data_IF_766444999591
#
_entry.id   IF_766444999591
#
_cell.length_a   1.000
_cell.length_b   1.000
_cell.length_c   1.000
_cell.angle_alpha   90.00
_cell.angle_beta   90.00
_cell.angle_gamma   90.00
#
_symmetry.space_group_name_H-M   'P 1'
#
loop_
_entity.id
_entity.type
_entity.pdbx_description
1 polymer ?
#
# COMPACT_ATOMS: atom_id res chain seq x y z
N UNK A 1 -64.70 54.06 33.14
CA UNK A 1 -63.76 53.43 33.89
C UNK A 1 -63.47 52.05 33.51
N UNK A 2 -62.80 51.20 32.81
CA UNK A 2 -61.47 50.82 33.15
C UNK A 2 -61.24 49.25 34.34
N UNK A 3 -61.34 48.40 33.75
CA UNK A 3 -59.76 47.61 32.82
C UNK A 3 -59.69 46.68 32.66
N UNK A 4 -59.23 46.22 31.74
CA UNK A 4 -58.49 44.37 31.62
C UNK A 4 -59.45 43.06 31.65
N UNK A 5 -59.57 42.57 30.68
CA UNK A 5 -58.25 41.75 29.79
C UNK A 5 -57.40 41.02 30.91
N UNK A 6 -57.59 39.59 30.80
CA UNK A 6 -57.14 38.54 31.58
C UNK A 6 -57.05 37.42 30.19
N UNK A 7 -56.35 37.28 29.11
CA UNK A 7 -55.98 36.05 28.14
C UNK A 7 -55.31 35.07 29.14
N UNK A 8 -56.01 34.00 29.35
CA UNK A 8 -55.30 32.44 29.86
C UNK A 8 -55.22 31.62 28.55
N UNK A 9 -54.01 31.70 27.65
CA UNK A 9 -53.86 30.88 26.76
C UNK A 9 -52.67 30.03 27.75
N UNK A 10 -53.30 28.74 27.76
CA UNK A 10 -52.84 27.55 27.86
C UNK A 10 -51.79 27.06 27.00
N UNK A 11 -50.60 27.29 27.35
CA UNK A 11 -49.58 26.78 26.49
C UNK A 11 -49.22 25.48 26.45
N UNK A 12 -49.68 24.96 25.98
CA UNK A 12 -49.06 23.31 26.04
C UNK A 12 -48.15 23.04 25.18
N UNK A 13 -47.10 22.80 25.99
CA UNK A 13 -45.77 22.06 25.17
C UNK A 13 -45.90 20.93 25.20
N UNK A 14 -46.23 20.46 23.78
CA UNK A 14 -45.92 19.09 23.86
C UNK A 14 -44.35 19.17 23.49
N UNK A 15 -43.66 18.79 24.71
CA UNK A 15 -42.37 18.21 24.80
C UNK A 15 -42.51 17.02 23.84
N UNK A 16 -42.49 16.65 22.63
CA UNK A 16 -42.02 15.33 22.07
C UNK A 16 -40.54 15.06 22.05
N UNK A 17 -40.66 14.53 22.58
CA UNK A 17 -39.08 13.55 23.18
C UNK A 17 -39.24 12.76 22.31
N UNK A 18 -38.57 13.10 20.75
CA UNK A 18 -38.29 11.67 19.85
C UNK A 18 -37.72 10.68 20.66
N UNK A 19 -37.89 9.89 21.29
CA UNK A 19 -37.58 8.67 22.06
C UNK A 19 -36.84 7.52 20.28
N UNK A 20 -35.23 8.28 20.61
CA UNK A 20 -34.66 7.30 19.20
C UNK A 20 -34.58 5.57 19.63
N UNK A 21 -35.07 5.15 19.77
CA UNK A 21 -35.59 3.45 19.98
C UNK A 21 -34.23 3.26 19.03
N UNK A 22 -33.13 2.72 19.98
CA UNK A 22 -31.94 2.08 20.00
C UNK A 22 -31.72 0.76 18.78
N UNK A 23 -32.42 0.94 18.36
CA UNK A 23 -32.52 -0.36 17.01
C UNK A 23 -31.49 -1.12 16.80
N UNK A 24 -31.05 -2.15 17.47
CA UNK A 24 -30.16 -3.18 17.41
C UNK A 24 -29.61 -3.50 16.08
N UNK A 25 -28.77 -3.20 15.91
CA UNK A 25 -27.90 -3.41 14.52
C UNK A 25 -27.78 -5.12 14.15
N UNK A 26 -28.88 -5.19 12.61
CA UNK A 26 -28.51 -6.69 12.48
C UNK A 26 -27.01 -7.09 12.14
N UNK A 27 -25.94 -7.85 11.63
CA UNK A 27 -24.96 -8.26 10.81
C UNK A 27 -25.07 -9.20 9.66
N UNK A 28 -25.12 -8.78 8.58
CA UNK A 28 -25.27 -10.24 7.44
C UNK A 28 -24.03 -10.47 7.03
N UNK A 29 -24.27 -11.36 7.06
CA UNK A 29 -23.07 -12.83 6.76
C UNK A 29 -22.33 -13.13 5.49
N UNK A 30 -21.79 -12.74 5.04
CA UNK A 30 -21.46 -12.90 3.77
C UNK A 30 -19.47 -13.78 3.43
N UNK A 31 -19.78 -14.80 3.12
CA UNK A 31 -18.67 -15.82 2.72
C UNK A 31 -18.15 -15.49 1.41
N UNK A 32 -16.82 -15.07 1.50
CA UNK A 32 -15.82 -14.46 0.52
C UNK A 32 -15.23 -15.64 -0.30
N UNK A 33 -15.36 -16.46 -1.37
CA UNK A 33 -14.53 -17.52 -1.88
C UNK A 33 -14.92 -18.69 -1.50
N UNK A 34 -14.14 -19.84 -1.00
CA UNK A 34 -14.17 -21.24 -0.61
C UNK A 34 -14.82 -21.94 -1.55
N UNK A 35 -15.97 -23.06 -1.06
CA UNK A 35 -16.13 -24.26 -1.99
C UNK A 35 -17.44 -23.93 -3.02
N UNK A 36 -17.69 -22.74 -2.84
CA UNK A 36 -18.37 -22.08 -3.72
C UNK A 36 -17.86 -21.28 -4.73
N UNK A 37 -16.67 -21.39 -4.58
CA UNK A 37 -15.80 -21.25 -5.74
C UNK A 37 -15.62 -19.29 -5.61
N UNK A 38 -14.68 -18.73 -7.05
CA UNK A 38 -14.93 -16.96 -7.46
C UNK A 38 -16.04 -16.39 -7.11
N UNK A 39 -16.78 -16.62 -5.78
CA UNK A 39 -17.85 -15.81 -5.76
C UNK A 39 -18.14 -15.24 -4.39
N UNK A 40 -19.02 -14.27 -3.58
CA UNK A 40 -19.43 -14.12 -2.57
C UNK A 40 -20.76 -14.69 -2.79
N UNK A 41 -21.25 -15.18 -1.31
CA UNK A 41 -22.17 -15.50 -0.87
C UNK A 41 -22.30 -15.32 0.45
N UNK A 42 -24.20 -14.74 0.83
CA UNK A 42 -24.84 -14.56 -0.98
C UNK A 42 -24.30 -13.09 -1.53
N UNK A 43 -24.38 -12.91 -2.87
CA UNK A 43 -23.68 -11.78 -3.63
C UNK A 43 -24.53 -10.78 -3.66
N UNK A 44 -25.82 -10.72 -2.86
CA UNK A 44 -26.45 -9.26 -2.49
C UNK A 44 -26.83 -9.27 -1.36
N UNK A 45 -27.08 -8.45 -0.37
CA UNK A 45 -27.80 -8.37 0.40
C UNK A 45 -28.75 -7.24 0.50
N UNK A 46 -29.84 -6.78 1.51
CA UNK A 46 -30.69 -5.69 1.55
C UNK A 46 -30.51 -5.70 3.31
N UNK A 47 -29.66 -4.13 3.98
CA UNK A 47 -29.08 -3.65 4.90
C UNK A 47 -29.49 -2.56 5.26
N UNK A 48 -30.39 -1.93 6.16
CA UNK A 48 -30.50 -0.92 7.23
C UNK A 48 -29.35 -0.13 7.59
N UNK A 49 -29.51 1.31 7.35
CA UNK A 49 -28.38 2.19 7.98
C UNK A 49 -28.39 1.86 9.94
N UNK A 50 -26.99 1.59 9.60
CA UNK A 50 -26.57 0.65 10.99
C UNK A 50 -26.47 -0.34 11.26
N UNK A 51 -26.65 -1.27 9.93
CA UNK A 51 -26.09 -2.53 10.09
C UNK A 51 -25.14 -2.94 9.40
N UNK A 52 -24.37 -3.79 10.04
CA UNK A 52 -23.11 -4.32 9.08
C UNK A 52 -23.25 -5.58 8.17
N UNK A 53 -22.45 -5.58 7.52
CA UNK A 53 -21.89 -6.58 6.23
C UNK A 53 -20.57 -7.17 6.83
N UNK A 54 -20.28 -8.22 7.28
CA UNK A 54 -19.57 -9.05 7.58
C UNK A 54 -19.02 -10.23 6.72
N UNK A 55 -18.00 -9.34 5.60
CA UNK A 55 -17.34 -10.61 5.11
C UNK A 55 -16.36 -11.85 5.81
N UNK A 56 -16.36 -12.50 5.74
CA UNK A 56 -16.02 -13.96 6.46
C UNK A 56 -15.16 -14.86 5.14
N UNK A 57 -13.82 -14.75 4.72
CA UNK A 57 -12.42 -15.01 3.76
C UNK A 57 -12.61 -16.29 3.51
N UNK A 58 -12.50 -17.37 3.25
CA UNK A 58 -12.54 -18.74 3.05
C UNK A 58 -11.44 -19.01 1.20
N UNK A 59 -10.63 -20.07 1.54
CA UNK A 59 -9.38 -19.85 0.73
C UNK A 59 -9.22 -19.63 -0.42
N UNK A 60 -7.72 -19.42 -0.93
CA UNK A 60 -6.95 -18.03 -1.45
C UNK A 60 -7.13 -17.28 -1.08
N UNK A 61 -7.16 -16.18 -2.20
CA UNK A 61 -6.31 -14.62 -2.42
C UNK A 61 -8.25 -13.77 -2.87
N UNK A 62 -8.68 -13.45 -1.73
CA UNK A 62 -9.80 -12.66 -2.48
C UNK A 62 -10.05 -11.22 -1.29
N UNK A 63 -10.29 -10.02 -1.88
CA UNK A 63 -10.49 -8.73 -1.56
C UNK A 63 -11.91 -8.58 -1.48
N UNK A 64 -12.03 -7.82 -0.48
CA UNK A 64 -13.40 -6.66 -0.66
C UNK A 64 -13.47 -5.45 -0.91
N UNK A 65 -13.13 -5.25 -2.02
CA UNK A 65 -12.98 -3.83 -2.26
C UNK A 65 -14.06 -2.82 -3.07
N UNK A 66 -14.24 -1.63 -2.29
CA UNK A 66 -15.67 -1.01 -2.57
C UNK A 66 -15.08 -0.15 -4.57
N UNK A 67 -16.23 -0.50 -5.28
CA UNK A 67 -16.52 0.04 -6.61
C UNK A 67 -17.48 1.13 -6.89
N UNK A 68 -17.63 1.76 -7.47
CA UNK A 68 -18.70 2.44 -8.77
C UNK A 68 -19.22 1.17 -9.36
N UNK A 69 -20.57 1.65 -9.85
CA UNK A 69 -21.66 0.68 -10.46
C UNK A 69 -21.04 0.38 -11.92
N UNK A 70 -20.48 1.61 -12.44
CA UNK A 70 -20.22 2.26 -14.08
C UNK A 70 -18.48 1.40 -14.13
N UNK A 71 -17.80 1.65 -12.81
CA UNK A 71 -16.58 0.91 -13.15
C UNK A 71 -16.23 -0.12 -11.91
N UNK A 72 -17.01 -1.34 -12.29
CA UNK A 72 -17.52 -2.76 -11.40
C UNK A 72 -16.02 -3.31 -11.26
N UNK A 73 -14.73 -3.46 -11.78
CA UNK A 73 -13.82 -4.20 -11.23
C UNK A 73 -12.80 -2.81 -11.18
N UNK A 74 -13.02 -1.80 -10.83
CA UNK A 74 -12.15 -0.39 -10.47
C UNK A 74 -12.27 -0.18 -9.13
N UNK A 75 -11.51 0.37 -8.09
CA UNK A 75 -11.00 0.96 -6.66
C UNK A 75 -11.69 2.14 -7.02
N UNK A 76 -13.08 2.16 -6.06
CA UNK A 76 -13.67 3.38 -5.50
C UNK A 76 -12.53 4.37 -4.84
N UNK A 77 -12.07 5.61 -5.86
CA UNK A 77 -11.32 6.39 -4.91
C UNK A 77 -11.83 6.92 -3.56
N UNK A 78 -11.29 6.59 -2.23
CA UNK A 78 -11.82 7.22 -1.00
C UNK A 78 -12.37 6.20 -0.47
N UNK A 79 -12.93 4.93 -1.89
CA UNK A 79 -13.79 3.64 -0.83
C UNK A 79 -12.79 2.61 -0.14
N UNK A 80 -13.31 1.93 0.30
CA UNK A 80 -12.91 0.35 1.55
C UNK A 80 -12.51 0.04 0.92
N UNK A 81 -11.77 -0.68 0.75
CA UNK A 81 -10.81 -1.56 0.67
C UNK A 81 -9.93 -2.90 1.43
N UNK A 82 -10.37 -4.06 1.74
CA UNK A 82 -9.53 -5.06 2.86
C UNK A 82 -8.08 -5.07 2.52
N UNK A 83 -8.02 -4.84 1.00
CA UNK A 83 -6.43 -5.61 0.87
C UNK A 83 -6.69 -7.27 0.76
N UNK A 84 -5.69 -8.10 -0.39
CA UNK A 84 -5.91 -9.37 0.07
C UNK A 84 -5.81 -9.94 1.55
N UNK A 85 -6.84 -10.83 1.51
CA UNK A 85 -6.68 -12.24 3.16
C UNK A 85 -6.64 -13.27 2.51
N UNK A 86 -5.22 -13.53 2.90
CA UNK A 86 -4.88 -15.08 2.48
C UNK A 86 -5.40 -15.71 3.90
N UNK A 87 -6.08 -17.10 3.26
CA UNK A 87 -6.35 -18.02 3.94
C UNK A 87 -5.69 -19.23 4.01
N UNK A 88 -4.47 -19.50 4.08
CA UNK A 88 -3.36 -20.87 3.77
C UNK A 88 -3.74 -22.15 4.78
N UNK A 89 -3.75 -23.13 4.45
CA UNK A 89 -3.64 -24.42 4.94
C UNK A 89 -2.18 -24.94 5.44
N UNK A 90 -1.63 -23.52 5.87
CA UNK A 90 -0.09 -23.71 6.15
C UNK A 90 -0.38 -25.44 6.61
N UNK A 91 0.21 -26.34 6.18
CA UNK A 91 1.09 -27.50 6.10
C UNK A 91 -0.05 -28.70 5.30
N UNK A 92 0.68 -29.49 4.82
CA UNK A 92 -0.42 -30.80 3.84
C UNK A 92 -0.70 -31.75 4.15
N UNK A 93 -1.26 -32.05 5.10
CA UNK A 93 -1.57 -32.79 6.40
C UNK A 93 -2.60 -32.59 7.63
N UNK A 94 -3.22 -31.61 7.30
CA UNK A 94 -4.94 -31.43 8.10
C UNK A 94 -6.13 -31.18 7.38
N UNK A 95 -6.66 -32.25 7.23
CA UNK A 95 -8.34 -31.57 7.08
C UNK A 95 -9.15 -31.18 7.78
N UNK A 96 -8.51 -29.47 7.82
CA UNK A 96 -9.44 -28.63 8.79
C UNK A 96 -11.14 -28.26 8.05
N UNK A 97 -11.60 -29.66 7.95
CA UNK A 97 -13.31 -28.97 8.02
C UNK A 97 -13.83 -27.47 8.61
N UNK A 98 -13.29 -26.68 7.08
CA UNK A 98 -13.41 -25.25 7.37
C UNK A 98 -14.64 -24.65 7.69
N UNK A 99 -15.31 -24.50 9.25
CA UNK A 99 -16.29 -23.92 9.98
C UNK A 99 -15.90 -21.97 9.06
N UNK A 100 -16.76 -22.19 8.04
CA UNK A 100 -16.92 -20.61 7.55
C UNK A 100 -16.87 -19.66 8.19
N UNK A 101 -17.58 -19.71 9.58
CA UNK A 101 -16.83 -18.22 10.40
C UNK A 101 -15.84 -18.25 11.38
N UNK A 102 -14.33 -19.23 11.22
CA UNK A 102 -13.32 -19.34 11.81
C UNK A 102 -12.02 -18.09 11.06
N UNK A 103 -12.53 -17.86 9.94
CA UNK A 103 -11.55 -17.03 9.07
C UNK A 103 -11.62 -15.59 9.65
N UNK A 104 -10.02 -15.60 8.89
CA UNK A 104 -10.13 -13.70 9.03
C UNK A 104 -11.46 -13.18 8.00
N UNK A 105 -12.00 -11.79 8.48
CA UNK A 105 -13.14 -10.99 8.35
C UNK A 105 -12.86 -9.59 8.33
N UNK A 106 -13.74 -9.01 6.85
CA UNK A 106 -13.90 -7.45 7.35
C UNK A 106 -15.32 -7.32 7.13
N UNK A 107 -15.45 -6.03 7.86
CA UNK A 107 -16.72 -5.52 8.39
C UNK A 107 -17.10 -3.91 7.85
N UNK A 108 -18.16 -3.48 6.89
CA UNK A 108 -18.16 -2.76 6.71
C UNK A 108 -19.62 -2.06 7.31
N UNK A 109 -19.95 -1.23 7.43
CA UNK A 109 -21.25 -0.25 8.45
C UNK A 109 -21.91 0.30 7.33
N UNK A 110 -23.11 0.17 6.98
CA UNK A 110 -23.63 0.71 6.26
C UNK A 110 -24.59 2.49 6.80
N UNK A 111 -23.85 3.17 6.18
CA UNK A 111 -23.97 4.18 6.45
C UNK A 111 -24.88 5.27 5.97
N UNK A 112 -25.43 4.50 5.03
CA UNK A 112 -26.95 4.95 4.14
C UNK A 112 -27.37 4.25 3.20
N UNK A 113 -28.89 4.34 2.94
CA UNK A 113 -29.64 3.52 2.03
C UNK A 113 -28.71 3.90 0.47
N UNK A 114 -27.62 4.29 0.08
CA UNK A 114 -27.27 4.31 -1.16
C UNK A 114 -26.85 2.72 -1.44
N UNK A 115 -26.98 2.29 -2.83
CA UNK A 115 -26.32 0.85 -3.11
C UNK A 115 -24.79 1.28 -2.97
N UNK A 116 -24.23 0.04 -2.40
CA UNK A 116 -22.82 0.11 -2.32
C UNK A 116 -22.54 -1.38 -3.45
N UNK A 117 -21.30 -1.20 -4.01
CA UNK A 117 -21.00 -2.07 -5.24
C UNK A 117 -19.00 -2.36 -4.29
N UNK A 118 -18.89 -3.70 -4.69
CA UNK A 118 -18.05 -4.48 -4.36
C UNK A 118 -17.30 -5.32 -5.18
N UNK A 119 -16.08 -5.12 -6.04
CA UNK A 119 -15.48 -6.54 -6.20
C UNK A 119 -14.27 -7.50 -5.78
N UNK A 120 -13.51 -8.20 -5.94
CA UNK A 120 -12.47 -8.87 -6.12
C UNK A 120 -11.55 -8.54 -7.33
N UNK A 121 -10.58 -7.67 -6.26
CA UNK A 121 -9.39 -7.35 -7.28
C UNK A 121 -8.25 -8.30 -7.81
N UNK A 122 -8.37 -9.63 -6.97
CA UNK A 122 -7.89 -10.28 -8.27
C UNK A 122 -8.06 -10.73 -9.34
N UNK A 123 -7.44 -11.19 -10.30
CA UNK A 123 -7.17 -10.94 -11.63
C UNK A 123 -8.50 -12.11 -12.14
N UNK A 124 -9.10 -11.82 -13.25
CA UNK A 124 -10.25 -11.96 -13.47
C UNK A 124 -11.31 -12.54 -12.74
N UNK A 125 -11.34 -12.20 -11.57
CA UNK A 125 -11.58 -12.81 -10.47
C UNK A 125 -13.33 -11.73 -10.80
N UNK A 126 -13.41 -10.24 -10.75
CA UNK A 126 -14.49 -8.75 -11.14
C UNK A 126 -14.88 -9.54 -13.00
N UNK A 127 -14.31 -9.74 -13.91
CA UNK A 127 -14.22 -9.46 -15.28
C UNK A 127 -15.16 -10.75 -15.30
N UNK A 128 -15.02 -12.23 -14.52
CA UNK A 128 -15.40 -13.30 -14.46
C UNK A 128 -17.32 -13.48 -13.53
N UNK A 129 -17.70 -11.82 -12.88
CA UNK A 129 -18.58 -12.18 -12.27
C UNK A 129 -18.49 -12.19 -10.93
N UNK A 130 -17.33 -11.96 -10.44
CA UNK A 130 -16.80 -12.07 -8.69
C UNK A 130 -17.12 -10.76 -8.01
N UNK A 131 -18.60 -10.22 -8.04
CA UNK A 131 -18.77 -8.70 -7.73
C UNK A 131 -19.77 -8.97 -6.69
N UNK A 132 -20.28 -8.59 -5.96
CA UNK A 132 -20.92 -8.24 -4.87
C UNK A 132 -22.20 -6.95 -4.32
N UNK A 133 -23.02 -6.62 -3.77
CA UNK A 133 -23.82 -5.80 -3.82
C UNK A 133 -24.43 -5.16 -2.48
N UNK A 134 -24.47 -3.90 -1.81
CA UNK A 134 -26.11 -3.88 -0.81
C UNK A 134 -26.44 -3.22 -1.57
N UNK A 135 -27.82 -3.21 -1.49
CA UNK A 135 -29.26 -1.91 -1.55
C UNK A 135 -29.27 -1.81 -3.29
N UNK A 136 -28.44 -3.05 -3.73
CA UNK A 136 -28.67 -3.06 -5.56
C UNK A 136 -29.91 -2.52 -5.68
N UNK A 137 -30.34 -1.53 -6.28
CA UNK A 137 -32.13 -1.59 -7.30
C UNK A 137 -32.50 -2.94 -7.69
N UNK A 138 -33.85 -3.00 -7.43
CA UNK A 138 -34.72 -3.99 -7.93
C UNK A 138 -35.16 -4.17 -9.20
N UNK A 139 -34.57 -2.93 -9.92
CA UNK A 139 -34.81 -3.05 -11.69
C UNK A 139 -33.48 -2.51 -12.30
N UNK A 140 -33.29 -2.73 -13.69
CA UNK A 140 -32.02 -2.54 -14.20
C UNK A 140 -31.15 -4.00 -14.49
N UNK A 141 -30.05 -2.81 -14.62
CA UNK A 141 -28.55 -3.80 -15.02
C UNK A 141 -28.09 -4.32 -13.62
N UNK A 142 -27.73 -5.41 -13.62
CA UNK A 142 -27.57 -6.06 -12.58
C UNK A 142 -25.86 -5.89 -12.41
N UNK A 143 -25.35 -5.49 -11.48
CA UNK A 143 -23.60 -5.50 -11.02
C UNK A 143 -22.97 -6.26 -11.56
N UNK A 144 -23.40 -7.55 -11.99
CA UNK A 144 -22.67 -8.91 -12.26
C UNK A 144 -22.67 -8.79 -13.56
N UNK A 145 -24.03 -8.02 -14.43
CA UNK A 145 -23.64 -7.77 -16.01
C UNK A 145 -22.65 -6.55 -16.54
N UNK A 146 -22.83 -5.72 -15.53
CA UNK A 146 -21.99 -4.62 -15.41
C UNK A 146 -20.44 -4.99 -15.88
N UNK A 147 -20.02 -6.21 -14.56
CA UNK A 147 -18.60 -5.91 -14.24
C UNK A 147 -18.59 -7.40 -15.68
N UNK A 148 -19.30 -8.40 -15.79
CA UNK A 148 -18.91 -9.22 -17.48
C UNK A 148 -19.01 -8.61 -18.71
N UNK A 149 -19.47 -7.63 -19.11
CA UNK A 149 -19.37 -6.39 -20.13
C UNK A 149 -18.08 -6.41 -20.22
N UNK A 150 -17.33 -6.30 -19.64
CA UNK A 150 -16.24 -5.25 -19.34
C UNK A 150 -14.84 -6.74 -20.01
N UNK A 151 -15.39 -8.06 -19.73
CA UNK A 151 -14.36 -8.89 -19.97
C UNK A 151 -14.99 -9.44 -21.58
N UNK A 152 -15.97 -8.88 -22.69
CA UNK A 152 -16.07 -8.77 -23.57
C UNK A 152 -15.71 -8.09 -24.83
N UNK A 153 -15.36 -8.57 -26.16
CA UNK A 153 -14.75 -7.35 -26.92
C UNK A 153 -16.48 -6.82 -27.78
N UNK A 154 -16.54 -5.27 -27.68
CA UNK A 154 -17.50 -5.12 -28.18
C UNK A 154 -18.71 -5.47 -29.47
N UNK A 155 -19.20 -6.31 -29.28
CA UNK A 155 -20.61 -6.62 -30.49
C UNK A 155 -21.48 -5.67 -30.43
N UNK A 156 -21.15 -4.16 -31.28
CA UNK A 156 -21.83 -3.73 -32.00
C UNK A 156 -23.32 -3.39 -31.66
N UNK A 157 -23.26 -1.91 -31.26
CA UNK A 157 -24.76 -0.60 -32.19
C UNK A 157 -24.02 0.30 -32.25
N UNK A 158 -24.80 1.10 -33.16
CA UNK A 158 -24.13 2.90 -33.95
C UNK A 158 -24.70 3.26 -33.06
N UNK A 159 -23.76 4.27 -32.53
CA UNK A 159 -23.95 5.85 -32.36
C UNK A 159 -22.70 7.09 -31.97
N UNK A 160 -22.90 7.66 -33.10
CA UNK A 160 -21.71 8.51 -33.34
C UNK A 160 -20.66 8.86 -32.80
N UNK A 161 -19.42 9.11 -33.52
CA UNK A 161 -18.28 9.27 -33.27
C UNK A 161 -18.25 10.08 -32.26
N UNK A 162 -17.30 9.15 -30.84
CA UNK A 162 -16.11 9.55 -29.77
C UNK A 162 -15.40 8.66 -30.59
N UNK A 163 -13.81 9.39 -30.90
CA UNK A 163 -12.95 9.10 -31.22
C UNK A 163 -12.07 8.18 -30.32
N UNK A 164 -12.20 7.21 -30.08
CA UNK A 164 -11.84 6.28 -29.61
C UNK A 164 -10.38 6.36 -29.77
N UNK A 165 -9.48 7.42 -29.34
CA UNK A 165 -8.10 7.00 -29.04
C UNK A 165 -7.78 5.85 -28.52
N UNK A 166 -7.66 4.68 -28.70
CA UNK A 166 -7.37 3.82 -27.96
C UNK A 166 -5.80 3.95 -27.97
N UNK A 167 -5.08 4.76 -26.83
CA UNK A 167 -3.61 4.88 -26.84
C UNK A 167 -3.40 3.47 -26.49
N UNK A 168 -2.34 2.50 -27.62
CA UNK A 168 -1.51 1.31 -27.30
C UNK A 168 -0.77 1.37 -26.28
N UNK A 169 -1.08 0.56 -25.09
CA UNK A 169 -0.65 0.46 -24.01
C UNK A 169 0.91 -0.51 -23.98
N UNK A 170 1.77 0.36 -23.48
CA UNK A 170 3.28 -0.94 -23.90
C UNK A 170 3.49 -1.33 -22.40
N UNK A 171 4.23 -2.23 -22.62
CA UNK A 171 4.35 -2.98 -22.13
C UNK A 171 6.33 -2.59 -21.24
N UNK A 172 6.85 -2.21 -20.31
CA UNK A 172 8.40 -1.94 -19.86
C UNK A 172 8.49 -3.19 -19.05
N UNK A 173 9.40 -3.82 -19.64
CA UNK A 173 10.21 -5.14 -19.24
C UNK A 173 11.68 -4.76 -18.15
N UNK A 174 11.30 -5.38 -17.00
CA UNK A 174 12.04 -5.26 -16.15
C UNK A 174 13.16 -6.38 -15.56
N UNK A 175 14.05 -6.77 -15.47
CA UNK A 175 14.96 -7.59 -14.67
C UNK A 175 14.94 -7.40 -13.38
N UNK A 176 14.26 -8.53 -12.45
CA UNK A 176 14.89 -8.22 -10.86
C UNK A 176 15.49 -9.39 -10.86
N UNK A 177 17.27 -8.88 -10.65
CA UNK A 177 18.38 -9.51 -10.09
C UNK A 177 18.75 -10.07 -11.27
N UNK A 178 19.37 -11.12 -11.89
CA UNK A 178 20.00 -12.01 -12.94
C UNK A 178 21.34 -11.55 -12.58
N UNK A 179 22.25 -11.28 -14.00
CA UNK A 179 23.75 -11.41 -14.40
C UNK A 179 23.64 -10.12 -13.92
N UNK A 180 23.20 -8.88 -13.97
CA UNK A 180 23.14 -7.53 -13.01
C UNK A 180 23.40 -7.39 -11.71
N UNK A 181 22.86 -8.39 -11.34
CA UNK A 181 23.48 -8.64 -9.60
C UNK A 181 22.12 -8.34 -9.17
N UNK A 182 22.49 -7.16 -7.49
CA UNK A 182 21.41 -6.90 -6.79
C UNK A 182 20.44 -5.17 -7.47
N UNK A 183 19.82 -5.85 -8.53
CA UNK A 183 19.43 -4.33 -9.61
C UNK A 183 17.77 -4.78 -10.26
N UNK A 184 17.58 -3.45 -10.25
CA UNK A 184 16.33 -3.68 -11.31
C UNK A 184 16.96 -3.34 -12.74
N UNK A 185 16.91 -3.56 -13.71
CA UNK A 185 17.26 -3.02 -15.13
C UNK A 185 15.83 -3.69 -15.76
N UNK A 186 15.89 -2.13 -16.72
CA UNK A 186 16.23 -0.74 -16.06
C UNK A 186 15.68 -0.51 -14.83
N UNK A 187 16.71 0.20 -14.02
CA UNK A 187 16.35 0.65 -12.72
C UNK A 187 15.02 1.93 -12.85
N UNK A 188 14.64 2.72 -13.41
CA UNK A 188 13.75 3.07 -13.92
C UNK A 188 13.27 3.32 -15.31
N UNK A 189 12.23 3.22 -15.17
CA UNK A 189 11.12 3.49 -16.64
C UNK A 189 10.15 5.28 -16.85
N UNK A 190 10.26 5.22 -17.79
CA UNK A 190 8.93 6.68 -17.62
C UNK A 190 8.09 5.69 -18.60
N UNK A 191 6.52 5.78 -17.95
CA UNK A 191 5.43 5.34 -18.90
C UNK A 191 4.61 5.67 -18.56
N UNK A 192 3.38 5.76 -19.27
CA UNK A 192 1.89 6.70 -19.51
C UNK A 192 1.12 6.04 -19.21
N UNK A 193 0.81 6.78 -18.32
CA UNK A 193 -1.01 6.44 -17.85
C UNK A 193 -1.51 4.65 -18.55
N UNK A 194 -1.89 3.33 -18.44
CA UNK A 194 -2.07 2.51 -18.81
C UNK A 194 -1.46 1.88 -19.46
N UNK A 195 0.10 2.24 -19.48
CA UNK A 195 1.32 1.31 -19.37
C UNK A 195 1.55 -0.05 -18.30
N UNK A 196 2.02 -0.98 -18.68
CA UNK A 196 2.26 -2.06 -18.06
C UNK A 196 3.99 -1.98 -17.42
N UNK A 197 4.26 -2.29 -16.16
CA UNK A 197 4.94 -2.40 -16.05
C UNK A 197 5.76 -4.25 -15.35
N UNK A 198 6.29 -4.78 -16.22
CA UNK A 198 6.58 -6.17 -15.89
C UNK A 198 7.64 -6.58 -15.69
N UNK A 199 7.67 -7.30 -14.37
CA UNK A 199 8.78 -7.66 -13.74
C UNK A 199 9.39 -9.04 -14.05
N UNK A 200 10.62 -9.50 -14.21
CA UNK A 200 11.11 -10.66 -14.86
C UNK A 200 11.97 -11.30 -13.89
N UNK A 201 11.85 -12.23 -12.82
CA UNK A 201 12.36 -12.68 -11.66
C UNK A 201 13.68 -13.20 -11.99
N UNK A 202 15.02 -13.34 -11.76
CA UNK A 202 16.16 -13.93 -12.40
C UNK A 202 16.83 -13.84 -11.09
N UNK A 203 17.67 -15.56 -11.01
CA UNK A 203 18.05 -16.09 -9.96
C UNK A 203 18.15 -14.95 -8.30
N UNK A 204 18.40 -16.29 -7.19
CA UNK A 204 18.42 -15.61 -5.87
C UNK A 204 16.77 -15.69 -5.62
N UNK A 205 16.66 -14.80 -4.75
CA UNK A 205 15.29 -13.80 -4.31
C UNK A 205 15.16 -12.28 -3.93
N UNK A 206 14.21 -12.00 -4.43
CA UNK A 206 13.81 -10.74 -4.54
C UNK A 206 12.79 -10.54 -4.12
N UNK A 207 11.98 -9.35 -4.34
CA UNK A 207 11.01 -8.53 -4.06
C UNK A 207 10.15 -7.30 -5.08
N UNK A 208 9.43 -6.95 -5.74
CA UNK A 208 8.79 -5.63 -6.42
C UNK A 208 7.79 -5.55 -5.39
N UNK A 209 8.46 -4.35 -4.48
CA UNK A 209 7.35 -4.07 -3.00
C UNK A 209 7.21 -2.78 -3.33
N UNK A 210 6.28 -1.70 -3.20
CA UNK A 210 6.31 -0.45 -3.15
C UNK A 210 6.66 0.50 -1.89
N UNK A 211 6.92 1.13 -2.22
CA UNK A 211 7.73 2.47 -1.06
C UNK A 211 7.27 4.01 -1.35
N UNK A 212 8.01 4.58 -0.84
CA UNK A 212 7.51 6.38 -0.96
C UNK A 212 8.67 7.03 -1.16
N UNK A 213 8.46 8.11 -1.62
CA UNK A 213 9.65 8.63 -1.74
C UNK A 213 10.47 9.03 -0.23
N UNK A 214 10.36 9.41 0.86
CA UNK A 214 10.99 9.04 2.33
C UNK A 214 11.31 8.29 2.62
N UNK A 215 10.49 7.17 2.70
CA UNK A 215 10.50 5.77 3.35
C UNK A 215 11.17 4.66 2.11
N UNK A 216 12.17 4.75 1.38
CA UNK A 216 12.57 3.91 0.07
C UNK A 216 12.56 2.44 0.45
N UNK A 217 12.73 2.33 1.44
CA UNK A 217 13.19 0.76 1.98
C UNK A 217 12.03 0.39 2.52
N UNK A 218 11.12 1.24 2.85
CA UNK A 218 9.94 0.52 3.72
C UNK A 218 8.62 0.27 2.82
N UNK A 219 8.05 -0.69 3.46
CA UNK A 219 6.83 -1.52 2.73
C UNK A 219 6.14 0.40 2.89
N UNK A 220 5.40 0.68 1.60
CA UNK A 220 3.96 1.53 1.74
C UNK A 220 2.80 0.90 2.31
N UNK A 221 2.39 1.24 3.39
CA UNK A 221 0.95 0.89 3.79
C UNK A 221 -0.30 0.90 2.57
N UNK A 222 -1.25 -0.15 2.31
CA UNK A 222 -1.60 -0.42 1.40
C UNK A 222 -1.21 -0.77 -0.28
N UNK A 223 0.06 -0.08 -0.48
CA UNK A 223 0.91 -0.65 -1.78
C UNK A 223 0.97 -1.66 -2.11
N UNK A 224 1.64 -2.00 -3.28
CA UNK A 224 1.26 -3.46 -3.67
C UNK A 224 2.96 -4.41 -2.98
N UNK A 225 2.75 -5.16 -3.23
CA UNK A 225 3.83 -6.41 -2.69
C UNK A 225 3.82 -7.56 -3.59
N UNK A 226 5.06 -8.29 -4.56
CA UNK A 226 4.95 -9.44 -5.21
C UNK A 226 5.00 -10.54 -4.01
N UNK A 227 5.67 -10.20 -2.75
CA UNK A 227 6.28 -11.37 -1.87
C UNK A 227 7.72 -11.65 -2.27
N UNK A 228 8.39 -12.57 -1.49
CA UNK A 228 9.66 -13.31 -2.19
C UNK A 228 9.04 -13.80 -2.98
N UNK A 229 10.36 -14.17 -4.24
CA UNK A 229 10.62 -14.73 -5.56
C UNK A 229 11.30 -15.42 -5.95
N UNK A 230 11.72 -16.43 -5.08
CA UNK A 230 13.05 -17.38 -5.54
C UNK A 230 13.02 -17.72 -6.76
N UNK A 231 14.48 -18.12 -7.08
CA UNK A 231 14.67 -18.52 -8.44
C UNK A 231 15.74 -19.09 -8.68
N UNK A 232 16.24 -20.19 -8.98
CA UNK A 232 17.23 -21.37 -8.94
C UNK A 232 17.95 -20.64 -9.66
N UNK A 233 19.82 -20.70 -10.19
CA UNK A 233 20.72 -20.10 -10.79
C UNK A 233 20.86 -20.80 -11.97
N UNK A 234 20.44 -21.71 -12.37
CA UNK A 234 20.32 -22.84 -13.31
C UNK A 234 18.82 -22.73 -13.67
N UNK A 235 17.72 -21.96 -13.57
CA UNK A 235 16.47 -21.93 -14.30
C UNK A 235 16.27 -21.24 -15.10
N UNK A 236 15.77 -21.33 -16.72
CA UNK A 236 15.52 -20.88 -17.62
C UNK A 236 14.45 -19.91 -17.53
N UNK A 237 13.62 -19.93 -16.67
CA UNK A 237 12.30 -19.12 -16.64
C UNK A 237 12.39 -18.74 -14.81
N UNK A 238 11.95 -17.70 -14.76
CA UNK A 238 11.74 -17.16 -13.42
C UNK A 238 9.66 -16.67 -13.17
N UNK A 239 9.72 -16.63 -12.19
CA UNK A 239 8.06 -15.95 -12.50
C UNK A 239 8.19 -14.29 -12.92
N UNK A 240 7.19 -14.27 -13.28
CA UNK A 240 6.60 -12.53 -13.39
C UNK A 240 5.70 -11.35 -12.30
N UNK A 241 5.91 -10.15 -12.17
CA UNK A 241 4.67 -9.73 -11.45
C UNK A 241 4.65 -8.32 -12.31
N UNK A 242 3.47 -8.14 -12.40
CA UNK A 242 3.16 -7.04 -13.60
C UNK A 242 2.43 -6.00 -12.74
N UNK A 243 2.45 -4.81 -12.81
CA UNK A 243 1.98 -3.28 -12.71
C UNK A 243 1.43 -2.81 -13.19
N UNK A 244 -0.09 -1.93 -13.34
CA UNK A 244 -0.32 -1.09 -14.39
C UNK A 244 0.14 0.31 -13.77
N UNK A 245 -0.02 1.45 -14.51
CA UNK A 245 1.04 2.51 -14.36
C UNK A 245 -0.53 3.17 -14.58
N UNK A 246 -1.29 3.61 -13.30
CA UNK A 246 -2.53 4.36 -13.24
C UNK A 246 -2.76 5.71 -13.51
N UNK A 247 -1.68 6.33 -12.95
CA UNK A 247 -1.49 8.00 -13.06
C UNK A 247 0.28 8.21 -13.27
N UNK A 248 -0.09 9.68 -13.50
CA UNK A 248 1.50 10.44 -13.98
C UNK A 248 2.32 10.23 -12.74
N UNK A 249 1.64 9.92 -11.73
CA UNK A 249 2.60 10.22 -10.30
C UNK A 249 3.83 8.97 -10.09
N UNK A 250 4.76 9.41 -9.39
CA UNK A 250 6.11 8.70 -9.32
C UNK A 250 5.61 7.63 -8.45
N UNK A 251 5.61 6.28 -8.89
CA UNK A 251 5.97 5.30 -7.89
C UNK A 251 7.42 4.50 -7.69
N UNK A 252 7.47 4.67 -6.02
CA UNK A 252 8.82 4.14 -5.90
C UNK A 252 8.71 2.35 -5.61
N UNK A 253 9.85 1.92 -5.97
CA UNK A 253 9.94 0.57 -5.57
C UNK A 253 10.92 -0.24 -5.10
N UNK A 254 11.48 -1.18 -3.96
CA UNK A 254 12.35 -1.85 -3.52
C UNK A 254 12.28 -3.18 -3.30
N UNK A 255 13.75 -3.86 -3.01
CA UNK A 255 13.50 -5.37 -2.95
C UNK A 255 13.55 -4.96 -1.26
N UNK A 256 12.83 -5.80 -0.76
CA UNK A 256 12.70 -6.31 1.00
C UNK A 256 13.48 -7.29 1.38
N UNK A 257 14.43 -7.92 0.27
CA UNK A 257 15.53 -8.58 0.85
C UNK A 257 16.36 -7.94 1.63
N UNK A 258 17.07 -8.82 2.77
CA UNK A 258 17.42 -8.01 3.43
C UNK A 258 19.13 -7.55 2.86
N UNK A 259 19.59 -6.26 3.32
CA UNK A 259 20.65 -5.46 2.87
C UNK A 259 20.35 -5.27 1.23
N UNK A 260 19.38 -5.86 0.44
CA UNK A 260 19.38 -5.21 -1.17
C UNK A 260 18.93 -4.05 -1.42
N UNK A 261 17.79 -3.43 -0.57
CA UNK A 261 17.43 -1.91 -0.76
C UNK A 261 18.42 -1.16 -0.22
N UNK A 262 18.86 -1.36 1.36
CA UNK A 262 20.09 -0.13 1.58
C UNK A 262 21.22 -0.06 0.89
N UNK A 263 21.61 -1.41 0.28
CA UNK A 263 22.49 -1.19 -1.21
C UNK A 263 22.19 -0.64 -2.82
N UNK A 264 21.03 0.42 -2.18
CA UNK A 264 20.83 0.64 -3.63
C UNK A 264 19.54 0.14 -4.80
N UNK A 265 19.24 -0.96 -3.80
CA UNK A 265 18.18 -1.85 -4.84
C UNK A 265 16.88 -1.58 -4.94
N UNK A 266 16.67 -0.23 -5.48
CA UNK A 266 15.34 0.99 -5.71
C UNK A 266 14.87 0.81 -7.42
N UNK A 267 13.83 1.29 -7.47
CA UNK A 267 13.31 1.23 -8.97
C UNK A 267 12.28 2.16 -8.77
N UNK A 268 12.31 2.72 -9.86
CA UNK A 268 11.13 3.96 -10.06
C UNK A 268 10.46 3.94 -11.45
N UNK A 269 8.84 4.15 -11.46
CA UNK A 269 8.27 5.26 -12.56
C UNK A 269 7.87 6.00 -12.39
N UNK A 270 8.12 6.96 -13.21
CA UNK A 270 7.97 8.50 -13.57
C UNK A 270 8.55 9.31 -12.36
N UNK A 271 9.88 8.80 -12.39
CA UNK A 271 10.79 9.75 -11.31
C UNK A 271 10.66 10.76 -12.02
N UNK A 272 10.73 11.94 -11.05
CA UNK A 272 10.76 13.51 -11.64
C UNK A 272 12.50 14.09 -11.79
N UNK A 273 12.77 14.99 -12.98
CA UNK A 273 13.76 15.07 -12.95
C UNK A 273 14.67 16.15 -12.26
N UNK A 274 13.94 16.89 -11.30
CA UNK A 274 14.32 17.75 -10.84
C UNK A 274 13.18 17.52 -8.80
N UNK A 275 13.85 18.10 -7.75
CA UNK A 275 13.33 17.83 -6.52
C UNK A 275 13.63 16.11 -5.87
N UNK A 276 12.08 15.51 -6.16
CA UNK A 276 12.10 14.25 -5.67
C UNK A 276 12.61 13.24 -6.59
N UNK A 277 13.95 13.30 -6.93
CA UNK A 277 14.93 12.59 -7.96
C UNK A 277 15.45 10.91 -7.64
N UNK A 278 15.07 9.81 -9.01
CA UNK A 278 15.62 8.96 -8.49
C UNK A 278 16.90 8.73 -7.88
N UNK A 279 17.85 9.38 -8.23
CA UNK A 279 18.93 9.72 -7.52
C UNK A 279 19.41 10.05 -6.01
N UNK A 280 17.94 10.94 -5.45
CA UNK A 280 18.07 10.79 -3.85
C UNK A 280 17.75 10.53 -3.47
N UNK A 281 16.65 9.19 -4.07
CA UNK A 281 16.21 7.53 -3.55
C UNK A 281 17.32 6.48 -3.11
N UNK A 282 18.19 6.14 -4.59
CA UNK A 282 19.67 6.08 -4.53
C UNK A 282 20.26 6.05 -3.38
N UNK A 283 20.77 7.10 -3.45
CA UNK A 283 21.23 7.87 -2.38
C UNK A 283 20.98 7.63 -1.14
N UNK A 284 19.85 7.90 -0.78
CA UNK A 284 19.45 8.58 0.75
C UNK A 284 19.65 7.02 1.72
N UNK A 285 20.01 5.99 1.16
CA UNK A 285 20.39 5.04 2.30
C UNK A 285 21.78 5.12 2.89
N UNK A 286 22.99 5.72 1.61
CA UNK A 286 24.13 6.09 2.25
C UNK A 286 24.27 6.67 3.29
N UNK A 287 23.52 7.70 3.42
CA UNK A 287 23.21 8.68 4.18
C UNK A 287 22.59 8.62 5.73
N UNK A 288 21.42 7.60 5.68
CA UNK A 288 20.86 7.62 6.80
C UNK A 288 21.23 6.60 7.71
N UNK A 289 21.92 5.36 7.69
CA UNK A 289 23.15 5.27 8.23
C UNK A 289 24.30 5.52 8.91
N UNK A 290 25.05 6.29 7.98
CA UNK A 290 25.60 7.00 8.34
C UNK A 290 25.58 8.36 9.47
N UNK A 291 24.21 9.06 9.31
CA UNK A 291 23.75 10.21 10.45
C UNK A 291 23.55 9.37 11.81
N UNK A 292 22.64 8.15 11.61
CA UNK A 292 22.60 7.42 12.73
C UNK A 292 23.92 7.29 13.42
N UNK A 293 24.82 6.50 12.67
CA UNK A 293 26.25 5.87 13.27
C UNK A 293 26.88 7.83 13.54
N UNK A 294 27.66 8.42 12.83
CA UNK A 294 27.63 9.45 13.30
C UNK A 294 27.19 10.63 14.64
N UNK A 295 25.76 10.56 14.51
CA UNK A 295 24.64 11.26 16.02
C UNK A 295 25.05 10.52 16.75
N UNK A 296 25.13 9.35 17.08
CA UNK A 296 25.42 8.49 17.76
C UNK A 296 26.90 8.16 18.69
N UNK A 297 27.95 8.47 17.34
CA UNK A 297 29.28 8.53 17.63
C UNK A 297 29.71 10.21 18.13
N UNK A 298 28.87 10.67 18.04
CA UNK A 298 29.16 12.50 18.59
C UNK A 298 28.48 12.51 19.76
N UNK A 299 27.50 11.63 19.88
CA UNK A 299 26.91 11.78 21.43
C UNK A 299 27.38 10.69 22.57
N UNK A 300 28.23 9.92 22.00
CA UNK A 300 29.15 9.09 22.51
C UNK A 300 30.27 10.06 22.91
N UNK A 301 31.06 10.37 21.95
CA UNK A 301 32.21 11.77 21.81
C UNK A 301 31.88 12.55 22.83
N UNK A 302 30.47 13.30 23.04
CA UNK A 302 30.16 14.25 23.64
C UNK A 302 29.78 13.98 25.30
N UNK A 303 29.78 12.65 25.67
CA UNK A 303 29.29 11.60 27.09
C UNK A 303 30.74 11.60 26.94
N UNK A 304 31.80 11.18 26.43
CA UNK A 304 33.58 10.89 26.96
C UNK A 304 33.76 12.06 27.15
N UNK A 305 33.69 13.38 26.55
CA UNK A 305 34.19 14.52 27.18
C UNK A 305 33.54 15.07 28.54
N UNK A 306 32.26 14.91 28.74
CA UNK A 306 31.35 15.04 30.21
C UNK A 306 32.25 14.10 31.09
N UNK A 307 32.46 12.73 30.81
CA UNK A 307 32.60 12.10 32.17
C UNK A 307 33.93 12.63 32.04
N UNK A 308 35.07 13.09 31.49
CA UNK A 308 36.46 13.31 31.42
C UNK A 308 36.38 14.56 32.36
N UNK A 309 35.23 15.38 32.29
CA UNK A 309 35.33 16.66 33.79
C UNK A 309 34.43 16.55 34.63
N UNK A 310 34.06 15.47 35.08
CA UNK A 310 33.50 15.17 36.32
C UNK A 310 34.06 13.99 37.16
N UNK A 311 35.37 13.49 37.03
CA UNK A 311 36.14 12.79 38.41
C UNK A 311 37.66 12.93 38.17
N UNK A 312 38.31 14.08 38.03
CA UNK A 312 39.61 12.80 38.84
C UNK A 312 40.32 14.37 40.13
N UNK A 313 39.88 14.47 41.56
CA UNK A 313 40.37 14.76 42.62
C UNK A 313 41.24 13.27 42.90
N UNK A 314 42.67 13.36 42.68
CA UNK A 314 43.65 12.53 43.29
C UNK A 314 44.29 11.26 42.77
N UNK A 315 45.50 11.67 42.34
CA UNK A 315 46.48 10.31 42.43
C UNK A 315 46.78 9.77 41.13
N UNK A 316 47.17 9.85 40.25
CA UNK A 316 47.64 8.67 38.86
C UNK A 316 47.87 8.99 38.13
N UNK A 317 49.35 9.17 37.66
CA UNK A 317 49.65 9.51 36.31
C UNK A 317 49.30 8.59 34.98
N UNK A 318 49.00 8.75 34.14
CA UNK A 318 48.59 8.76 32.57
C UNK A 318 48.33 9.83 32.24
N UNK A 319 48.89 10.65 31.62
CA UNK A 319 48.44 12.28 30.82
C UNK A 319 48.26 11.84 29.20
N UNK A 320 47.31 11.42 28.92
CA UNK A 320 47.30 11.34 26.91
C UNK A 320 47.21 13.23 26.48
N UNK A 321 47.95 13.35 25.61
CA UNK A 321 48.49 14.72 25.54
C UNK A 321 47.10 15.35 24.87
N UNK A 322 46.70 16.22 24.96
CA UNK A 322 45.26 17.06 24.23
C UNK A 322 45.43 17.12 22.64
N UNK A 323 46.97 17.21 21.88
CA UNK A 323 47.65 16.69 20.64
C UNK A 323 47.23 15.67 20.34
N UNK A 324 47.03 14.32 20.99
CA UNK A 324 47.21 13.06 20.23
C UNK A 324 45.50 12.89 19.96
N UNK A 325 44.80 13.81 20.77
CA UNK A 325 43.26 13.77 20.18
C UNK A 325 42.88 14.86 18.94
N UNK A 326 43.94 15.77 18.69
CA UNK A 326 43.64 16.51 17.66
C UNK A 326 43.96 16.00 16.19
N UNK A 327 44.78 15.29 16.30
CA UNK A 327 45.32 14.50 15.31
C UNK A 327 44.86 13.30 14.63
N UNK A 328 43.96 12.68 15.82
CA UNK A 328 43.51 11.66 15.53
C UNK A 328 41.67 12.24 14.87
N UNK A 329 41.39 13.63 14.85
CA UNK A 329 40.05 14.15 14.28
C UNK A 329 40.62 14.75 12.63
N UNK A 330 42.18 15.28 12.53
CA UNK A 330 42.36 15.35 11.37
C UNK A 330 42.10 14.35 10.39
N UNK A 331 43.05 13.27 10.86
CA UNK A 331 42.94 11.68 10.23
C UNK A 331 41.45 11.59 9.64
N UNK A 332 40.40 11.53 10.61
CA UNK A 332 39.05 11.41 10.34
C UNK A 332 38.50 12.24 9.46
N UNK A 333 38.97 13.30 9.98
CA UNK A 333 38.23 14.71 8.41
C UNK A 333 38.91 14.13 7.62
N UNK A 334 40.79 13.94 7.25
CA UNK A 334 40.67 13.67 5.47
C UNK A 334 39.79 12.54 4.90
N UNK A 335 39.69 11.29 5.83
CA UNK A 335 39.14 10.43 5.45
C UNK A 335 37.56 10.79 5.17
N UNK A 336 36.83 11.31 5.60
CA UNK A 336 35.45 12.25 5.26
C UNK A 336 35.85 13.16 3.77
N UNK A 337 36.51 13.60 3.71
CA UNK A 337 36.83 14.37 2.90
C UNK A 337 37.47 13.73 1.19
N UNK A 338 37.92 12.36 1.18
CA UNK A 338 38.31 11.54 0.61
C UNK A 338 37.13 10.30 -0.19
N UNK A 339 36.63 10.52 1.11
CA UNK A 339 35.12 9.79 0.90
C UNK A 339 33.68 10.16 0.42
N UNK A 340 33.29 11.96 0.76
CA UNK A 340 32.25 12.32 0.12
C UNK A 340 32.79 13.26 -1.23
N UNK A 341 33.79 13.32 -1.72
CA UNK A 341 34.58 13.69 -2.79
C UNK A 341 34.32 15.40 -2.80
N UNK A 342 34.02 15.56 -1.84
CA UNK A 342 33.68 17.30 -1.56
C UNK A 342 35.15 17.54 -1.45
N UNK A 343 35.56 18.47 -2.43
CA UNK A 343 37.35 19.10 -1.71
C UNK A 343 36.59 20.40 -0.75
N UNK A 344 37.25 20.86 0.56
CA UNK A 344 36.64 21.78 1.17
C UNK A 344 37.08 23.30 0.38
N UNK A 345 36.01 23.81 0.40
CA UNK A 345 36.10 25.12 0.07
C UNK A 345 36.98 25.78 1.43
N UNK A 346 38.02 25.99 2.10
CA UNK A 346 38.23 26.78 3.10
C UNK A 346 38.18 28.15 2.18
N UNK A 347 37.40 28.96 3.43
CA UNK A 347 37.65 30.55 3.13
C UNK A 347 38.59 30.73 4.26
N UNK A 348 39.51 30.97 3.88
CA UNK A 348 40.77 32.53 4.43
C UNK A 348 42.04 32.05 4.27
#
# INVERSE_FOLDING_TARGET
MLFKSILTASLAILSSALFAEARKSKTHDVIVGGAAGLVYTPNQVHAKVGDYVKFHFQFKNHTVTQSSFDEPCEPLKGGFDSGFRLTMPLLSSMPVAMDAKKGPTFTIEVKDENPIWVHCEQVDHCPSGMVFAVNAPKKGNTFKKSSQALGQPPTGSPSTARVNHRVPSKTHDVIVGGAAGLVYTPNQVHAEVGDHVKFHFQFKNHTVTQSSFDEPCEPLKGGFDSGFMPVAMDAKKGPTFTIEVKDENPIWVHCEQVDHCPSGMVFAVNAPKKGNTFKKVSDSHFFRKFTVLTTFLLQFLKAAKKSGKDEYHDGGSYKRSDEDAEEDIEEKRSLLSRITGKRDVVEA
#
